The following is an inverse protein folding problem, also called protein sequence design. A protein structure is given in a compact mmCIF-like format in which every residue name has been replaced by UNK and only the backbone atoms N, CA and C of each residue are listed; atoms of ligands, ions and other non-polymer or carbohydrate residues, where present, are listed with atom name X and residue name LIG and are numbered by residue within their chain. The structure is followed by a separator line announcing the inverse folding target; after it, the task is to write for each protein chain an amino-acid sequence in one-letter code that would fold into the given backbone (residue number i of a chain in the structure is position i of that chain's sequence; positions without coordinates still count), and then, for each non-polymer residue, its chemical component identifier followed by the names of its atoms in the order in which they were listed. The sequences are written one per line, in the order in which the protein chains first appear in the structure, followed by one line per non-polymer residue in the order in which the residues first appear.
data_IF_051229272914
#
_entry.id   IF_051229272914
#
_cell.length_a   1.000
_cell.length_b   1.000
_cell.length_c   1.000
_cell.angle_alpha   90.00
_cell.angle_beta   90.00
_cell.angle_gamma   90.00
#
_symmetry.space_group_name_H-M   'P 1'
#
loop_
_entity.id
_entity.type
_entity.pdbx_description
1 polymer ?
#
# COMPACT_ATOMS: atom_id res chain seq x y z
N UNK A 1 -14.64 -9.06 -18.25
CA UNK A 1 -12.82 -9.76 -18.52
C UNK A 1 -12.32 -7.96 -18.34
N UNK A 2 -11.76 -8.05 -16.87
CA UNK A 2 -11.02 -7.16 -16.66
C UNK A 2 -9.79 -7.44 -16.88
N UNK A 3 -9.45 -6.93 -17.97
CA UNK A 3 -7.72 -6.93 -18.44
C UNK A 3 -6.97 -6.69 -16.64
N UNK A 4 -5.54 -7.10 -17.11
CA UNK A 4 -4.64 -6.91 -16.09
C UNK A 4 -4.87 -5.37 -15.89
N UNK A 5 -5.29 -4.64 -14.79
CA UNK A 5 -4.88 -3.36 -14.42
C UNK A 5 -3.68 -3.39 -14.10
N UNK A 6 -2.55 -2.43 -14.97
CA UNK A 6 -1.41 -2.33 -14.82
C UNK A 6 -1.36 -1.73 -13.42
N UNK A 7 -0.96 -2.83 -12.55
CA UNK A 7 -0.38 -2.47 -10.75
C UNK A 7 0.91 -1.55 -11.06
N UNK A 8 0.62 -0.01 -10.67
CA UNK A 8 2.15 0.58 -10.66
C UNK A 8 3.51 -0.33 -10.52
N UNK A 9 4.28 -0.10 -11.17
CA UNK A 9 5.48 -1.18 -10.62
C UNK A 9 5.50 -0.71 -9.69
N UNK A 10 5.92 -1.60 -8.43
CA UNK A 10 6.06 -1.87 -7.26
C UNK A 10 7.56 -2.00 -7.28
N UNK A 11 8.48 -1.10 -7.24
CA UNK A 11 9.75 -1.44 -6.83
C UNK A 11 10.26 -2.47 -5.55
N UNK A 12 10.69 -2.79 -5.55
CA UNK A 12 11.76 -4.06 -3.84
C UNK A 12 12.07 -3.34 -3.13
N UNK A 13 12.70 -1.86 -3.66
CA UNK A 13 13.47 -1.09 -2.27
C UNK A 13 11.87 -0.78 -1.73
N UNK A 14 11.33 -0.18 -2.05
CA UNK A 14 10.25 0.55 -0.98
C UNK A 14 9.81 -0.44 -0.44
N UNK A 15 9.60 -1.94 -0.50
CA UNK A 15 10.08 -3.16 0.57
C UNK A 15 10.42 -3.05 2.19
N UNK A 16 10.34 -1.72 2.07
CA UNK A 16 11.05 -2.10 3.89
C UNK A 16 10.48 -2.44 5.00
N UNK A 17 11.19 -3.23 6.12
CA UNK A 17 10.86 -3.91 7.56
C UNK A 17 9.53 -2.90 7.91
N UNK A 18 9.78 -1.77 8.24
CA UNK A 18 8.51 -0.74 8.30
C UNK A 18 7.35 -0.74 7.51
N UNK A 19 7.94 -0.31 6.33
CA UNK A 19 7.01 -0.85 5.02
C UNK A 19 5.98 -2.16 5.57
N UNK A 20 6.65 -3.11 5.36
CA UNK A 20 6.05 -4.51 5.36
C UNK A 20 4.88 -4.56 6.99
N UNK A 21 5.86 -4.28 7.99
CA UNK A 21 5.25 -4.19 9.31
C UNK A 21 4.29 -3.19 9.48
N UNK A 22 3.64 -2.01 9.05
CA UNK A 22 2.33 -1.34 8.95
C UNK A 22 1.37 -1.76 7.86
N UNK A 23 1.72 -2.75 7.01
CA UNK A 23 1.11 -3.10 5.88
C UNK A 23 0.46 -4.24 6.50
N UNK A 24 1.41 -5.03 7.28
CA UNK A 24 1.02 -6.39 8.08
C UNK A 24 -0.22 -5.80 8.82
N UNK A 25 0.22 -5.28 9.58
CA UNK A 25 -0.91 -4.51 10.99
C UNK A 25 -2.56 -4.33 10.26
N UNK A 26 -2.30 -3.35 9.04
CA UNK A 26 -3.25 -2.67 8.46
C UNK A 26 -4.24 -3.90 8.47
N UNK A 27 -3.35 -4.79 7.43
CA UNK A 27 -4.19 -6.16 7.49
C UNK A 27 -4.88 -6.57 8.22
N UNK A 28 -4.15 -7.47 9.08
CA UNK A 28 -4.63 -7.85 10.29
C UNK A 28 -5.97 -7.88 11.00
N UNK A 29 -5.44 -5.99 11.64
CA UNK A 29 -6.13 -5.50 12.64
C UNK A 29 -7.52 -4.89 11.42
N UNK A 30 -7.34 -4.79 10.50
CA UNK A 30 -8.50 -3.60 9.88
C UNK A 30 -8.30 -2.58 10.17
N UNK A 31 -7.09 -2.14 10.89
CA UNK A 31 -7.24 -0.67 10.87
C UNK A 31 -6.46 -0.12 9.77
N UNK A 32 -7.42 0.71 8.96
CA UNK A 32 -7.58 1.44 7.75
C UNK A 32 -7.15 2.37 7.83
N UNK A 33 -7.52 3.49 9.40
CA UNK A 33 -7.13 4.40 9.68
C UNK A 33 -5.70 4.67 9.65
N UNK A 34 -4.42 3.55 9.62
CA UNK A 34 -3.38 3.77 9.36
C UNK A 34 -2.48 3.38 7.99
N UNK A 35 -3.91 4.22 7.33
CA UNK A 35 -2.64 4.49 5.16
C UNK A 35 -2.42 5.47 5.02
N UNK A 36 -2.96 6.47 6.22
CA UNK A 36 -1.93 7.88 5.93
C UNK A 36 -0.09 7.53 6.45
N UNK A 37 -0.01 6.62 7.39
CA UNK A 37 1.21 6.20 7.73
C UNK A 37 1.87 5.37 7.09
N UNK A 38 1.20 4.45 6.21
CA UNK A 38 1.68 3.85 5.02
C UNK A 38 1.92 4.32 4.08
N UNK A 39 1.64 5.52 3.97
CA UNK A 39 1.78 6.58 2.98
C UNK A 39 3.30 7.07 2.91
N UNK A 40 3.38 7.28 4.19
CA UNK A 40 4.74 7.74 4.55
C UNK A 40 5.77 7.12 4.89
N UNK A 41 5.75 6.15 5.09
CA UNK A 41 6.74 5.13 5.33
C UNK A 41 7.20 4.62 3.63
N UNK A 42 5.76 4.54 3.16
CA UNK A 42 6.66 4.28 1.76
C UNK A 42 7.01 5.58 0.77
N UNK A 43 6.57 6.66 0.99
CA UNK A 43 7.99 7.90 1.03
C UNK A 43 9.04 7.66 1.50
N UNK A 44 8.94 7.67 2.73
CA UNK A 44 10.28 7.42 2.93
C UNK A 44 11.31 6.28 2.76
N UNK A 45 11.08 5.43 1.88
CA UNK A 45 11.48 4.23 1.32
C UNK A 45 11.75 4.91 -0.32
N UNK A 46 11.47 5.74 -0.17
CA UNK A 46 11.61 6.59 -2.09
C UNK A 46 10.94 6.38 -3.10
N UNK A 47 9.72 5.75 -2.32
CA UNK A 47 8.61 5.77 -3.25
C UNK A 47 8.01 7.11 -4.07
N UNK A 48 7.63 7.77 -5.43
CA UNK A 48 7.37 8.84 -5.69
C UNK A 48 6.04 8.24 -6.52
N UNK A 49 5.73 7.32 -6.52
CA UNK A 49 4.17 6.85 -7.22
C UNK A 49 2.87 7.62 -6.67
N UNK A 50 3.00 8.65 -7.53
CA UNK A 50 1.77 9.25 -7.15
C UNK A 50 0.64 8.54 -7.05
N UNK A 51 0.06 7.50 -7.31
CA UNK A 51 -1.12 6.75 -7.57
C UNK A 51 -1.34 6.32 -6.26
N UNK A 52 -0.14 5.47 -5.51
CA UNK A 52 -0.13 5.09 -4.39
C UNK A 52 0.09 6.13 -3.09
N UNK A 53 0.63 6.88 -3.65
CA UNK A 53 0.62 7.84 -2.37
C UNK A 53 -0.80 8.15 -2.23
N UNK A 54 -1.32 8.80 -3.45
CA UNK A 54 -2.72 9.44 -3.47
C UNK A 54 -3.92 8.34 -2.84
N UNK A 55 -3.54 7.29 -3.43
CA UNK A 55 -4.36 6.34 -2.76
C UNK A 55 -4.20 6.26 -1.17
N UNK A 56 -2.95 6.02 -0.39
CA UNK A 56 -3.34 5.72 0.72
C UNK A 56 -3.22 7.02 1.66
N UNK A 57 -3.42 7.93 1.27
CA UNK A 57 -3.56 9.32 1.60
C UNK A 57 -5.21 10.05 1.71
N UNK A 58 -6.27 8.84 0.76
CA UNK A 58 -7.22 9.03 0.49
C UNK A 58 -8.24 8.86 0.86
N UNK A 59 -9.62 9.39 0.91
CA UNK A 59 -10.74 8.45 1.80
C UNK A 59 -10.95 7.63 0.88
N UNK A 60 -10.28 7.03 -0.29
CA UNK A 60 -10.73 5.65 -0.87
C UNK A 60 -11.54 4.57 -0.19
N UNK A 61 -12.13 3.58 -0.35
CA UNK A 61 -12.36 2.48 0.47
C UNK A 61 -11.18 1.17 0.34
N UNK A 62 -10.41 1.54 1.68
CA UNK A 62 -9.89 1.01 2.35
C UNK A 62 -10.18 -0.47 2.82
N UNK A 63 -10.32 -1.19 2.41
CA UNK A 63 -11.20 -2.48 3.21
C UNK A 63 -10.32 -3.91 2.90
N UNK A 64 -10.72 -5.35 3.20
CA UNK A 64 -9.24 -6.24 3.02
C UNK A 64 -9.24 -6.55 1.69
N UNK A 65 -8.31 -6.57 0.77
CA UNK A 65 -8.33 -6.05 -0.73
C UNK A 65 -7.51 -5.03 -1.34
N UNK A 66 -7.26 -3.78 -0.08
CA UNK A 66 -6.73 -2.81 -0.78
C UNK A 66 -5.17 -3.07 -1.16
N UNK A 67 -5.60 -2.55 -2.66
CA UNK A 67 -4.44 -3.24 -3.75
C UNK A 67 -3.14 -2.48 -3.12
N UNK A 68 -2.75 -1.58 -2.44
CA UNK A 68 -1.76 -1.07 -2.02
C UNK A 68 -1.24 -2.16 -0.62
N UNK A 69 -1.67 -2.56 -0.21
CA UNK A 69 -1.37 -3.47 1.22
C UNK A 69 -1.03 -5.05 0.37
N UNK A 70 -2.29 -5.19 -0.67
CA UNK A 70 -1.64 -6.38 -1.26
C UNK A 70 -0.34 -6.43 -2.29
N UNK A 71 0.24 -5.10 -2.33
CA UNK A 71 1.29 -4.90 -3.00
C UNK A 71 2.17 -5.08 -2.72
N UNK A 72 2.40 -4.64 -0.91
CA UNK A 72 3.21 -4.74 -0.04
C UNK A 72 3.23 -5.86 0.40
N UNK A 73 2.37 -6.93 0.14
CA UNK A 73 2.37 -7.85 1.39
C UNK A 73 2.48 -8.82 0.04
N UNK A 74 2.22 -8.75 -1.21
CA UNK A 74 2.58 -9.71 -1.84
C UNK A 74 1.64 -10.83 -2.03
N UNK A 75 0.14 -10.30 -1.72
CA UNK A 75 -1.10 -11.33 -1.99
C UNK A 75 -1.72 -10.81 -3.54
N UNK A 76 -2.16 -11.76 -3.94
CA UNK A 76 -2.70 -11.68 -5.23
C UNK A 76 -4.20 -11.60 -4.96
#
# INVERSE_FOLDING_TARGET
MVGPDPHPLFAPEWRTDTVVSLAKHIYESRDFGAMPILADALQDAGCEQADILTHCRGNGPHVRGCWVVDLVLEKT
#
